data_IF_513374080061
#
_entry.id   IF_513374080061
#
_cell.length_a   1.000
_cell.length_b   1.000
_cell.length_c   1.000
_cell.angle_alpha   90.00
_cell.angle_beta   90.00
_cell.angle_gamma   90.00
#
_symmetry.space_group_name_H-M   'P 1'
#
loop_
_entity.id
_entity.type
_entity.pdbx_description
1 polymer ?
#
# COMPACT_ATOMS: atom_id res chain seq x y z
N UNK A 1 -5.21 7.39 -14.18
CA UNK A 1 -6.02 7.29 -15.53
C UNK A 1 -5.63 8.78 -16.75
N UNK A 2 -4.78 9.32 -15.99
CA UNK A 2 -3.78 10.87 -16.64
C UNK A 2 -3.04 10.10 -17.57
N UNK A 3 -1.76 9.10 -16.42
CA UNK A 3 -1.19 8.51 -17.20
C UNK A 3 -1.36 7.24 -18.12
N UNK A 4 -2.52 6.63 -18.34
CA UNK A 4 -3.25 5.73 -18.90
C UNK A 4 -3.46 6.77 -20.28
N UNK A 5 -4.26 8.02 -20.38
CA UNK A 5 -4.56 8.39 -21.20
C UNK A 5 -3.50 8.74 -22.26
N UNK A 6 -2.20 10.03 -21.39
CA UNK A 6 -1.31 10.28 -22.63
C UNK A 6 -0.73 8.72 -22.84
N UNK A 7 -0.34 7.25 -22.13
CA UNK A 7 0.76 6.48 -22.59
C UNK A 7 -0.31 5.93 -23.75
N UNK A 8 -1.87 5.94 -23.63
CA UNK A 8 -2.56 5.27 -25.07
C UNK A 8 -3.03 6.35 -26.21
N UNK A 9 -2.31 7.61 -25.89
CA UNK A 9 -2.47 8.75 -27.38
C UNK A 9 -1.64 8.71 -28.19
N UNK A 10 -1.37 9.59 -29.29
CA UNK A 10 -0.41 10.00 -30.38
C UNK A 10 0.30 10.77 -29.58
N UNK A 11 0.00 11.27 -28.90
CA UNK A 11 0.94 11.72 -27.18
C UNK A 11 1.97 11.01 -26.53
N UNK A 12 2.01 9.41 -27.18
CA UNK A 12 2.85 8.55 -26.05
C UNK A 12 4.47 8.73 -25.89
N UNK A 13 4.58 8.99 -27.01
CA UNK A 13 6.43 9.63 -27.62
C UNK A 13 6.75 10.78 -26.64
N UNK A 14 5.96 12.12 -26.55
CA UNK A 14 6.49 13.29 -25.63
C UNK A 14 6.27 12.94 -24.50
N UNK A 15 5.19 11.91 -23.78
CA UNK A 15 4.92 11.54 -22.30
C UNK A 15 6.27 10.90 -21.62
N UNK A 16 6.70 9.71 -22.69
CA UNK A 16 7.70 8.85 -22.19
C UNK A 16 8.94 9.58 -22.40
N UNK A 17 9.56 10.63 -23.25
CA UNK A 17 10.23 11.69 -23.49
C UNK A 17 10.22 12.58 -22.52
N UNK A 18 9.03 13.00 -21.97
CA UNK A 18 9.18 13.71 -20.75
C UNK A 18 9.58 13.56 -19.58
N UNK A 19 9.11 11.97 -19.17
CA UNK A 19 9.53 11.44 -17.94
C UNK A 19 10.89 10.65 -17.66
N UNK A 20 11.73 10.31 -19.04
CA UNK A 20 12.36 9.57 -18.85
C UNK A 20 13.85 10.19 -18.64
N UNK A 21 13.82 11.45 -18.98
CA UNK A 21 15.42 11.51 -17.59
C UNK A 21 15.26 12.18 -16.13
N UNK A 22 13.78 12.57 -16.06
CA UNK A 22 13.23 12.55 -14.50
C UNK A 22 12.63 10.84 -13.60
N UNK A 23 12.89 9.74 -14.85
CA UNK A 23 12.31 8.92 -13.72
C UNK A 23 12.95 7.83 -12.86
N UNK A 24 14.23 7.88 -12.47
CA UNK A 24 15.17 7.69 -11.82
C UNK A 24 15.18 8.80 -10.58
N UNK A 25 15.16 9.95 -10.89
CA UNK A 25 14.81 10.83 -9.84
C UNK A 25 13.58 10.90 -9.02
N UNK A 26 12.08 10.83 -9.87
CA UNK A 26 11.07 10.52 -9.62
C UNK A 26 10.82 9.21 -8.87
N UNK A 27 11.35 8.18 -8.91
CA UNK A 27 11.17 6.63 -8.41
C UNK A 27 12.03 6.26 -7.02
N UNK A 28 13.26 6.79 -7.16
CA UNK A 28 14.09 6.70 -6.18
C UNK A 28 14.10 8.21 -4.94
N UNK A 29 13.83 9.27 -5.51
CA UNK A 29 14.27 10.76 -4.97
C UNK A 29 12.73 10.71 -4.16
N UNK A 30 11.79 10.87 -4.75
CA UNK A 30 10.73 11.62 -4.26
C UNK A 30 9.94 10.54 -3.53
N UNK A 31 9.90 9.29 -3.40
CA UNK A 31 10.44 7.89 -2.57
C UNK A 31 10.93 7.95 -1.75
N UNK A 32 12.39 8.90 -1.54
CA UNK A 32 12.67 8.91 -0.41
C UNK A 32 12.27 9.57 0.85
N UNK A 33 11.05 10.91 -0.01
CA UNK A 33 10.35 12.04 0.53
C UNK A 33 9.10 11.21 1.34
N UNK A 34 8.67 10.83 0.16
CA UNK A 34 7.61 9.79 0.69
C UNK A 34 7.63 8.61 2.16
N UNK A 35 9.18 8.08 2.42
CA UNK A 35 9.11 7.03 3.22
C UNK A 35 10.06 7.56 4.15
N UNK A 36 10.33 9.15 4.57
CA UNK A 36 10.65 10.10 5.08
C UNK A 36 9.25 10.80 6.32
N UNK A 37 8.63 10.85 5.31
CA UNK A 37 7.11 11.00 5.61
C UNK A 37 6.74 9.99 6.83
N UNK A 38 6.32 8.67 5.84
CA UNK A 38 5.98 7.49 6.82
C UNK A 38 6.66 7.26 8.06
N UNK A 39 8.13 7.53 7.98
CA UNK A 39 9.03 7.06 8.87
C UNK A 39 8.55 8.35 9.88
N UNK A 40 8.08 9.32 9.90
CA UNK A 40 7.59 10.42 10.70
C UNK A 40 5.98 10.01 11.27
N UNK A 41 5.32 9.32 10.89
CA UNK A 41 4.27 8.96 11.18
C UNK A 41 4.42 7.74 12.24
N UNK A 42 5.12 6.76 11.51
CA UNK A 42 5.19 5.95 12.67
C UNK A 42 5.88 5.66 13.94
N UNK A 43 7.16 7.17 13.68
CA UNK A 43 7.35 7.50 15.30
C UNK A 43 6.34 8.31 15.69
N UNK A 44 5.28 9.10 15.49
CA UNK A 44 4.24 9.60 15.88
C UNK A 44 3.34 8.86 16.43
N UNK A 45 3.08 7.69 15.89
CA UNK A 45 2.00 6.65 16.23
C UNK A 45 2.71 5.63 17.42
N UNK A 46 4.30 5.71 17.21
CA UNK A 46 4.71 4.97 18.80
C UNK A 46 5.27 5.76 19.98
N UNK A 47 5.10 7.20 19.51
CA UNK A 47 5.40 7.94 20.78
C UNK A 47 3.75 8.62 21.27
N UNK A 48 2.87 9.22 20.46
CA UNK A 48 1.36 9.38 20.83
C UNK A 48 0.62 8.95 20.27
N UNK A 49 0.21 7.77 19.62
CA UNK A 49 -0.77 7.28 19.06
C UNK A 49 -0.97 5.62 19.52
N UNK A 50 -1.88 4.87 19.00
CA UNK A 50 -2.10 3.89 19.73
C UNK A 50 -1.46 3.04 19.61
N UNK A 51 0.00 2.82 18.88
CA UNK A 51 0.91 2.03 18.70
C UNK A 51 1.67 2.41 20.33
N UNK A 52 1.71 3.33 20.71
CA UNK A 52 2.16 3.57 22.11
C UNK A 52 1.36 2.68 23.49
N UNK A 53 0.11 1.92 23.27
CA UNK A 53 -0.59 1.20 24.03
C UNK A 53 -0.96 -0.43 23.06
N UNK A 54 0.12 -1.21 23.58
CA UNK A 54 0.26 -2.51 23.44
C UNK A 54 -1.52 -3.04 23.20
N UNK A 55 -1.75 -3.11 24.16
CA UNK A 55 -3.33 -3.51 24.35
C UNK A 55 -4.58 -3.33 22.82
N UNK A 56 -4.48 -2.01 22.25
CA UNK A 56 -4.79 -1.49 21.57
C UNK A 56 -4.01 -1.16 20.26
N UNK A 57 -3.11 -1.17 19.77
CA UNK A 57 -2.12 -1.91 19.05
C UNK A 57 -2.57 -3.19 18.51
N UNK A 58 -2.33 -4.02 19.62
CA UNK A 58 -2.45 -6.06 18.79
C UNK A 58 -3.14 -6.06 17.63
N UNK A 59 -4.51 -5.66 17.85
CA UNK A 59 -5.37 -6.45 17.09
C UNK A 59 -4.49 -5.88 15.83
N UNK A 60 -5.00 -4.50 15.18
CA UNK A 60 -4.65 -3.96 13.83
C UNK A 60 -3.17 -4.46 13.68
N UNK A 61 -2.10 -4.38 14.21
CA UNK A 61 -1.02 -5.04 13.94
C UNK A 61 -1.01 -6.79 13.50
N UNK A 62 -1.88 -7.19 14.57
CA UNK A 62 -1.75 -8.88 13.88
C UNK A 62 -2.46 -8.95 12.88
N UNK A 63 -3.74 -8.30 12.56
CA UNK A 63 -4.79 -8.03 11.69
C UNK A 63 -3.57 -7.61 10.32
N UNK A 64 -2.73 -6.64 10.04
CA UNK A 64 -1.59 -5.80 9.44
C UNK A 64 -0.62 -7.73 8.91
N UNK A 65 -0.25 -7.97 10.16
CA UNK A 65 0.36 -9.25 9.42
C UNK A 65 -0.15 -10.65 8.26
N UNK A 66 -1.58 -10.69 9.05
CA UNK A 66 -2.04 -11.89 8.37
C UNK A 66 -2.67 -10.73 6.71
N UNK A 67 -2.60 -9.55 6.47
CA UNK A 67 -3.22 -8.91 5.55
C UNK A 67 -1.39 -8.53 4.89
N UNK A 68 0.06 -8.91 5.56
CA UNK A 68 0.66 -9.41 4.60
C UNK A 68 1.58 -10.74 3.72
N UNK A 69 1.36 -11.17 5.09
CA UNK A 69 1.32 -12.89 4.90
C UNK A 69 0.18 -13.66 3.81
N UNK A 70 -0.83 -13.73 3.64
CA UNK A 70 -1.88 -14.21 3.13
C UNK A 70 -1.58 -13.59 1.46
N UNK A 71 -1.17 -12.28 1.49
CA UNK A 71 -1.39 -11.80 0.42
C UNK A 71 0.17 -12.17 -0.95
N UNK A 72 0.81 -12.38 -0.05
CA UNK A 72 2.49 -13.04 -0.30
C UNK A 72 2.29 -14.64 -0.73
N UNK A 73 1.64 -15.39 -0.10
CA UNK A 73 1.43 -16.73 -0.05
C UNK A 73 0.68 -16.92 -1.22
N UNK A 74 -0.30 -16.70 -1.64
CA UNK A 74 -1.12 -16.47 -2.72
C UNK A 74 -0.89 -16.17 -3.93
N UNK A 75 0.14 -15.11 -3.86
CA UNK A 75 1.06 -14.48 -5.14
C UNK A 75 2.37 -15.84 -5.68
N UNK A 76 2.71 -16.24 -4.42
CA UNK A 76 4.04 -17.10 -4.53
C UNK A 76 3.39 -18.34 -4.64
N UNK A 77 1.82 -18.78 -4.58
CA UNK A 77 1.63 -19.83 -5.13
C UNK A 77 1.19 -20.07 -6.61
N UNK A 78 0.42 -18.51 -7.10
CA UNK A 78 0.70 -18.48 -8.59
C UNK A 78 2.02 -18.35 -9.37
N UNK A 79 2.84 -18.08 -8.57
CA UNK A 79 3.97 -17.78 -9.49
C UNK A 79 5.44 -18.13 -9.05
N UNK A 80 5.54 -19.47 -8.02
CA UNK A 80 6.33 -20.52 -8.12
C UNK A 80 6.83 -21.17 -9.01
N UNK A 81 8.51 -20.92 -9.25
CA UNK A 81 8.72 -21.52 -10.31
C UNK A 81 8.89 -20.42 -11.73
N UNK A 82 8.60 -19.40 -12.00
CA UNK A 82 8.12 -18.65 -12.67
C UNK A 82 9.10 -17.78 -12.87
N UNK A 83 9.93 -16.95 -13.76
CA UNK A 83 10.25 -15.59 -13.65
C UNK A 83 9.71 -14.60 -12.79
N UNK A 84 8.51 -14.38 -12.73
CA UNK A 84 8.02 -13.44 -11.54
C UNK A 84 7.91 -13.74 -10.14
N UNK A 85 8.52 -14.94 -9.17
CA UNK A 85 8.59 -15.17 -7.96
C UNK A 85 9.07 -14.60 -7.33
N UNK A 86 9.78 -13.28 -7.65
CA UNK A 86 10.66 -12.32 -6.91
C UNK A 86 9.98 -11.88 -6.25
N UNK A 87 8.99 -11.11 -7.57
CA UNK A 87 7.62 -10.21 -7.09
C UNK A 87 6.65 -11.10 -5.73
N UNK A 88 6.83 -11.55 -5.01
CA UNK A 88 6.17 -11.92 -3.80
C UNK A 88 5.68 -10.49 -2.44
N UNK A 89 6.48 -10.36 -2.96
CA UNK A 89 5.90 -8.77 -1.96
C UNK A 89 4.98 -7.70 -2.78
N UNK A 90 4.56 -7.70 -4.02
CA UNK A 90 4.28 -6.98 -4.60
C UNK A 90 2.52 -6.68 -4.02
N UNK A 91 2.20 -7.64 -3.95
CA UNK A 91 0.31 -7.72 -3.19
C UNK A 91 0.79 -7.59 -1.67
N UNK A 92 1.43 -7.11 -0.59
CA UNK A 92 1.88 -6.82 0.18
C UNK A 92 0.93 -5.54 0.63
N UNK A 93 1.86 -4.12 0.10
CA UNK A 93 1.62 -2.60 0.68
C UNK A 93 0.05 -1.87 0.62
N UNK A 94 -0.68 -1.26 1.41
CA UNK A 94 -1.56 -0.62 1.81
C UNK A 94 -1.05 0.80 1.12
N UNK A 95 -2.04 1.50 0.66
CA UNK A 95 -1.82 2.72 0.53
C UNK A 95 -2.92 3.55 0.89
N UNK A 96 -2.18 3.97 2.39
CA UNK A 96 -2.93 4.49 3.26
C UNK A 96 -4.04 5.98 2.77
N UNK A 97 -3.57 6.76 1.93
CA UNK A 97 -4.50 7.74 1.00
C UNK A 97 -5.46 7.47 0.23
N UNK A 98 -5.47 6.80 -0.51
CA UNK A 98 -6.66 5.48 -0.97
C UNK A 98 -7.71 5.10 -0.74
N UNK A 99 -6.68 4.25 0.60
CA UNK A 99 -7.76 3.58 1.60
C UNK A 99 -8.81 4.89 2.36
N UNK A 100 -8.14 5.62 3.29
CA UNK A 100 -8.83 6.71 4.10
C UNK A 100 -9.76 7.75 3.16
N UNK A 101 -9.53 7.52 1.98
CA UNK A 101 -10.12 8.95 0.90
C UNK A 101 -11.21 7.77 0.73
N UNK A 102 -10.91 6.52 0.02
CA UNK A 102 -12.15 5.83 -0.06
C UNK A 102 -13.32 5.95 1.08
N UNK A 103 -12.70 5.65 2.73
CA UNK A 103 -13.24 5.51 3.68
C UNK A 103 -14.10 6.84 3.96
N UNK A 104 -13.54 7.76 3.63
CA UNK A 104 -13.76 9.23 3.88
C UNK A 104 -15.59 9.29 2.89
N UNK A 105 -15.14 9.04 1.72
CA UNK A 105 -16.43 9.01 0.56
C UNK A 105 -17.69 8.22 1.18
N UNK A 106 -17.40 7.72 2.35
CA UNK A 106 -18.75 6.75 3.14
C UNK A 106 -19.38 7.63 3.99
N UNK A 107 -18.73 8.98 4.31
CA UNK A 107 -18.79 9.97 5.06
C UNK A 107 -19.51 9.32 6.77
N UNK A 108 -20.56 10.06 7.16
CA UNK A 108 -20.72 9.97 8.64
C UNK A 108 -21.30 7.93 8.90
N UNK A 109 -21.52 7.26 8.01
CA UNK A 109 -21.58 5.77 8.34
C UNK A 109 -20.51 5.30 9.38
N UNK A 110 -18.91 6.09 9.29
CA UNK A 110 -18.03 5.08 9.35
C UNK A 110 -18.05 5.42 10.71
N UNK A 111 -17.92 5.05 11.60
CA UNK A 111 -17.12 4.99 13.20
C UNK A 111 -15.64 5.26 13.37
N UNK A 112 -15.40 6.25 13.79
CA UNK A 112 -14.00 6.81 14.69
C UNK A 112 -13.38 5.53 15.17
N UNK A 113 -13.88 4.58 15.12
CA UNK A 113 -12.76 3.25 15.56
C UNK A 113 -12.45 2.62 14.28
N UNK A 114 -13.34 2.71 13.25
CA UNK A 114 -12.81 2.18 12.25
C UNK A 114 -11.52 2.73 11.43
N UNK A 115 -11.59 4.19 10.90
CA UNK A 115 -10.62 5.11 10.76
C UNK A 115 -9.08 4.70 11.70
N UNK A 116 -9.23 4.42 13.14
CA UNK A 116 -8.53 4.50 13.73
C UNK A 116 -7.97 3.27 13.37
N UNK A 117 -8.34 2.11 13.43
CA UNK A 117 -7.97 0.62 13.15
C UNK A 117 -7.45 0.87 11.65
N UNK A 118 -7.88 1.38 11.02
CA UNK A 118 -7.36 1.46 9.04
C UNK A 118 -6.22 2.26 9.40
N UNK A 119 -5.83 3.09 9.76
CA UNK A 119 -4.87 3.90 10.12
C UNK A 119 -3.49 2.81 10.31
N UNK A 120 -3.57 2.81 12.12
CA UNK A 120 -2.97 1.81 12.22
C UNK A 120 -2.70 0.68 11.81
N UNK A 121 -3.39 -0.57 11.57
CA UNK A 121 -3.16 -1.36 10.35
C UNK A 121 -2.07 -1.29 9.33
N UNK A 122 -2.53 0.22 8.35
CA UNK A 122 -1.57 0.49 7.09
C UNK A 122 -0.18 0.74 7.30
N UNK A 123 -0.13 1.99 8.64
CA UNK A 123 1.34 1.84 9.42
C UNK A 123 1.84 0.91 9.40
N UNK A 124 1.59 -0.45 10.27
CA UNK A 124 2.08 -1.76 10.65
C UNK A 124 2.19 -2.67 9.46
N UNK A 125 1.32 -2.43 8.46
CA UNK A 125 1.37 -3.04 6.89
C UNK A 125 3.13 -1.97 6.15
N UNK A 126 3.06 -0.85 6.31
CA UNK A 126 3.96 0.11 5.49
C UNK A 126 5.84 0.04 6.64
N UNK A 127 5.37 -0.51 7.31
CA UNK A 127 6.69 -0.42 8.17
C UNK A 127 6.99 -1.99 8.01
N UNK A 128 5.83 -3.47 7.99
CA UNK A 128 6.26 -4.57 7.69
C UNK A 128 7.01 -4.32 6.21
N UNK A 129 5.96 -3.93 5.47
CA UNK A 129 6.88 -3.82 3.99
C UNK A 129 8.12 -3.37 3.81
N UNK A 130 8.46 -1.88 4.34
CA UNK A 130 9.78 -1.60 4.42
C UNK A 130 11.07 -2.50 4.90
N UNK A 131 10.59 -3.25 5.98
CA UNK A 131 11.44 -4.34 6.55
C UNK A 131 11.70 -5.56 5.39
N UNK A 132 10.84 -5.95 4.86
CA UNK A 132 10.81 -6.88 3.84
C UNK A 132 11.95 -6.08 2.71
N UNK A 133 11.14 -5.16 2.44
CA UNK A 133 12.17 -4.43 1.48
C UNK A 133 13.91 -4.35 1.76
N UNK A 134 13.86 -4.33 2.82
CA UNK A 134 15.50 -3.85 3.60
C UNK A 134 16.18 -5.56 3.49
N UNK A 135 15.36 -6.62 3.75
CA UNK A 135 16.27 -7.89 3.71
C UNK A 135 16.20 -8.88 2.99
N UNK A 136 14.65 -9.03 1.86
CA UNK A 136 14.49 -9.77 1.10
C UNK A 136 15.01 -8.80 -0.76
N UNK A 137 14.80 -7.40 -0.70
CA UNK A 137 14.96 -7.23 -2.29
C UNK A 137 16.76 -6.27 -2.04
N UNK A 138 17.52 -6.13 -0.88
CA UNK A 138 18.54 -5.23 -0.70
C UNK A 138 19.94 -5.96 -1.60
N UNK A 139 19.56 -7.19 -1.43
CA UNK A 139 20.98 -7.62 -2.43
C UNK A 139 21.52 -7.90 -3.95
N UNK A 140 20.38 -6.98 -4.25
CA UNK A 140 20.75 -6.73 -5.66
C UNK A 140 20.83 -5.49 -6.60
N UNK A 141 21.04 -4.45 -5.66
CA UNK A 141 20.81 -3.01 -5.99
C UNK A 141 21.88 -2.36 -5.92
N UNK A 142 22.14 -1.03 -6.18
CA UNK A 142 23.10 0.37 -5.98
C UNK A 142 22.60 0.07 -4.91
N UNK A 143 23.76 0.11 -3.75
CA UNK A 143 23.81 0.27 -2.64
C UNK A 143 22.49 1.60 -1.64
N UNK A 144 23.05 3.13 -2.94
CA UNK A 144 22.46 4.48 -2.84
C UNK A 144 20.65 4.04 -2.98
N UNK A 145 20.23 2.89 -3.16
CA UNK A 145 18.95 3.20 -3.42
C UNK A 145 18.21 2.65 -2.26
N UNK A 146 18.68 1.55 -1.84
CA UNK A 146 18.09 1.32 -0.32
C UNK A 146 18.55 1.34 0.73
N UNK A 147 19.74 2.58 0.77
CA UNK A 147 20.30 3.32 1.81
C UNK A 147 19.34 5.10 2.08
N UNK A 148 18.97 5.65 0.21
CA UNK A 148 17.95 5.83 0.41
C UNK A 148 16.54 6.39 1.37
N UNK A 149 15.98 4.84 1.12
CA UNK A 149 14.82 4.69 1.52
C UNK A 149 15.43 4.33 3.35
N UNK A 150 15.99 3.28 3.37
CA UNK A 150 15.83 3.23 5.18
C UNK A 150 16.99 4.32 5.65
N UNK A 151 17.52 5.03 4.99
CA UNK A 151 18.29 6.51 5.47
C UNK A 151 17.31 7.68 5.71
N UNK A 152 16.09 7.49 4.85
CA UNK A 152 15.17 8.55 5.08
C UNK A 152 14.16 8.30 6.51
N UNK A 153 13.74 6.83 6.57
CA UNK A 153 12.91 6.36 7.78
C UNK A 153 14.22 6.45 8.80
N UNK A 154 15.41 6.55 8.64
CA UNK A 154 16.23 6.16 10.07
C UNK A 154 16.60 8.03 10.30
N UNK A 155 16.58 8.85 9.05
CA UNK A 155 16.34 10.29 9.81
C UNK A 155 15.42 10.51 10.55
N UNK A 156 14.13 10.34 9.98
CA UNK A 156 12.83 10.98 10.66
C UNK A 156 12.87 10.31 12.36
N UNK A 157 13.56 9.05 12.35
CA UNK A 157 13.72 8.47 13.60
C UNK A 157 14.85 9.24 14.43
N UNK A 158 15.95 9.58 13.64
CA UNK A 158 17.02 10.48 14.46
C UNK A 158 16.57 11.99 14.74
N UNK A 159 15.65 12.45 14.25
CA UNK A 159 15.57 14.18 14.41
C UNK A 159 14.87 14.23 15.75
N UNK A 160 15.37 15.07 16.32
CA UNK A 160 14.73 15.27 17.52
C UNK A 160 13.16 16.21 17.53
N UNK A 161 12.70 15.68 18.10
CA UNK A 161 10.83 16.21 18.64
C UNK A 161 11.03 17.01 19.88
N UNK A 162 10.70 18.06 20.04
CA UNK A 162 10.94 18.73 21.33
C UNK A 162 9.87 20.15 21.54
N UNK A 163 9.51 20.44 22.20
CA UNK A 163 8.86 21.79 22.54
C UNK A 163 8.61 22.53 21.72
N UNK A 164 9.61 22.85 20.70
CA UNK A 164 9.66 23.77 19.72
C UNK A 164 9.32 23.73 18.17
N UNK A 165 9.18 22.19 18.09
CA UNK A 165 9.17 21.78 16.16
C UNK A 165 8.46 20.41 17.11
N UNK A 166 7.03 20.10 17.12
CA UNK A 166 6.55 18.81 17.47
C UNK A 166 6.31 17.72 16.00
N UNK A 167 6.76 16.96 15.89
CA UNK A 167 6.43 15.65 14.85
C UNK A 167 5.33 16.09 14.19
N UNK A 168 4.16 16.14 14.54
CA UNK A 168 2.66 16.43 13.96
C UNK A 168 3.02 17.88 13.16
N UNK A 169 3.51 18.78 13.56
CA UNK A 169 4.07 19.94 12.80
C UNK A 169 4.58 19.65 11.62
N UNK A 170 5.98 19.18 11.58
CA UNK A 170 6.38 18.77 10.20
C UNK A 170 5.85 17.31 9.42
N UNK A 171 4.90 16.81 10.08
CA UNK A 171 4.12 15.72 9.22
C UNK A 171 2.84 16.72 8.68
N UNK A 172 2.43 17.38 9.27
CA UNK A 172 1.10 18.23 9.09
C UNK A 172 1.73 19.07 7.44
N UNK A 173 2.96 19.90 7.54
CA UNK A 173 4.00 20.41 6.38
C UNK A 173 3.90 19.75 5.31
N UNK A 174 4.49 18.48 5.31
CA UNK A 174 4.71 17.16 4.22
C UNK A 174 4.02 16.43 3.90
N UNK A 175 2.66 16.29 4.71
CA UNK A 175 1.65 15.59 4.23
C UNK A 175 0.97 16.24 2.80
N UNK A 176 0.49 17.69 2.75
CA UNK A 176 0.24 18.02 1.79
C UNK A 176 1.54 17.62 0.49
N UNK A 177 2.40 17.89 0.29
CA UNK A 177 3.47 17.90 -0.67
C UNK A 177 3.68 16.48 -1.26
N UNK A 178 3.53 15.39 0.05
CA UNK A 178 3.39 14.35 -0.19
C UNK A 178 2.02 13.48 -0.78
N UNK A 179 0.77 13.97 -0.33
CA UNK A 179 -0.23 13.36 -1.02
C UNK A 179 -0.69 14.03 -2.56
N UNK A 180 -0.35 15.54 -2.53
CA UNK A 180 -0.52 16.17 -3.68
C UNK A 180 0.51 16.37 -4.76
N UNK A 181 1.40 16.00 -4.78
CA UNK A 181 3.06 16.32 -5.60
C UNK A 181 3.78 14.68 -5.59
N UNK A 182 4.08 14.28 -4.64
CA UNK A 182 5.14 13.30 -4.96
C UNK A 182 4.20 12.06 -5.00
N UNK A 183 3.16 11.71 -4.47
CA UNK A 183 2.29 10.34 -4.87
C UNK A 183 1.93 10.49 -6.13
N UNK A 184 1.31 11.72 -6.79
CA UNK A 184 0.82 11.71 -8.19
C UNK A 184 2.04 12.08 -9.03
N UNK A 185 2.96 12.72 -8.92
CA UNK A 185 3.83 12.46 -9.78
C UNK A 185 4.90 11.02 -10.06
N UNK A 186 4.88 10.77 -8.88
CA UNK A 186 5.51 9.18 -8.83
C UNK A 186 4.40 7.90 -9.96
N UNK A 187 3.87 8.29 -9.21
CA UNK A 187 2.22 7.35 -9.92
C UNK A 187 2.08 7.84 -11.42
N UNK A 188 2.23 8.98 -12.02
CA UNK A 188 2.59 9.44 -13.22
C UNK A 188 3.36 9.29 -14.36
N UNK A 189 4.48 9.22 -13.36
CA UNK A 189 6.14 8.75 -14.19
C UNK A 189 5.88 7.63 -14.13
N UNK A 190 5.18 6.64 -13.04
CA UNK A 190 5.21 4.98 -13.06
C UNK A 190 3.72 4.19 -13.97
N UNK A 191 3.13 4.52 -13.92
CA UNK A 191 1.98 3.94 -14.40
C UNK A 191 1.58 4.07 -16.28
N UNK A 192 2.63 4.62 -17.10
CA UNK A 192 2.61 5.14 -18.24
C UNK A 192 2.86 3.94 -18.86
N UNK A 193 1.44 2.88 -19.41
CA UNK A 193 1.64 1.65 -20.12
C UNK A 193 0.94 2.06 -21.28
N UNK A 194 1.50 1.26 -22.27
CA UNK A 194 0.73 0.93 -23.54
C UNK A 194 0.05 -0.38 -23.13
N UNK A 195 -1.35 -0.32 -23.78
CA UNK A 195 -2.31 -1.27 -23.60
C UNK A 195 -2.39 -2.02 -24.89
N UNK A 196 -2.16 -2.64 -25.47
CA UNK A 196 -2.18 -3.67 -26.17
C UNK A 196 -3.49 -4.28 -26.28
N UNK A 197 -4.74 -3.84 -26.97
CA UNK A 197 -5.83 -4.18 -26.57
C UNK A 197 -5.84 -5.87 -27.39
N UNK A 198 -5.23 -6.47 -28.25
CA UNK A 198 -4.91 -7.38 -29.03
C UNK A 198 -4.68 -8.41 -28.30
N UNK A 199 -3.82 -8.49 -26.82
CA UNK A 199 -3.07 -8.93 -25.97
C UNK A 199 -3.71 -9.51 -24.90
N UNK A 200 -5.15 -8.67 -24.28
CA UNK A 200 -5.43 -8.56 -23.23
C UNK A 200 -6.26 -9.92 -22.55
N UNK A 201 -6.56 -10.70 -23.63
CA UNK A 201 -6.68 -11.47 -23.00
C UNK A 201 -5.69 -12.98 -22.27
N UNK A 202 -4.37 -12.89 -23.59
CA UNK A 202 -3.81 -13.48 -22.39
C UNK A 202 -3.10 -13.06 -21.27
N UNK A 203 -3.10 -11.23 -21.39
CA UNK A 203 -2.90 -11.00 -20.08
C UNK A 203 -3.17 -11.18 -18.69
N UNK A 204 -4.67 -11.05 -18.91
CA UNK A 204 -5.70 -11.55 -18.33
C UNK A 204 -5.44 -12.91 -17.34
N UNK A 205 -4.59 -13.70 -18.64
CA UNK A 205 -4.67 -14.99 -17.87
C UNK A 205 -2.92 -15.31 -17.62
N UNK A 206 -2.90 -14.17 -17.37
CA UNK A 206 -1.02 -14.35 -16.67
C UNK A 206 -0.98 -14.74 -15.61
N UNK A 207 0.17 -15.97 -15.32
CA UNK A 207 -0.27 -16.06 -13.26
C UNK A 207 0.07 -14.82 -12.28
N UNK A 208 1.34 -13.69 -13.06
CA UNK A 208 1.56 -12.38 -12.01
C UNK A 208 0.38 -11.91 -11.33
N UNK A 209 -0.99 -11.57 -13.19
CA UNK A 209 -2.09 -11.04 -13.21
C UNK A 209 -2.69 -11.57 -12.06
N UNK A 210 -2.85 -12.77 -12.37
CA UNK A 210 -4.09 -13.49 -11.32
C UNK A 210 -3.58 -13.58 -9.91
N UNK A 211 -2.15 -13.94 -9.45
CA UNK A 211 -1.71 -14.09 -8.37
C UNK A 211 -1.59 -12.41 -7.58
N UNK A 212 -0.98 -11.20 -8.13
CA UNK A 212 -1.60 -9.79 -7.95
C UNK A 212 -3.18 -9.48 -7.52
N UNK A 213 -3.77 -10.03 -8.47
CA UNK A 213 -5.53 -9.19 -7.93
C UNK A 213 -5.89 -10.54 -7.34
N UNK A 214 -5.67 -11.52 -7.30
CA UNK A 214 -6.53 -12.41 -6.13
C UNK A 214 -5.60 -12.19 -5.07
N UNK A 215 -4.02 -12.13 -4.66
CA UNK A 215 -3.68 -12.08 -3.57
C UNK A 215 -3.96 -10.55 -3.04
N UNK A 216 -3.97 -9.28 -3.63
CA UNK A 216 -4.74 -8.02 -3.18
C UNK A 216 -6.23 -8.14 -2.62
N UNK A 217 -6.68 -8.58 -3.33
CA UNK A 217 -8.32 -8.42 -3.22
C UNK A 217 -9.02 -9.44 -2.15
N UNK A 218 -8.90 -10.72 -2.73
CA UNK A 218 -9.06 -11.47 -1.56
C UNK A 218 -8.49 -11.87 -0.58
N UNK A 219 -6.73 -12.08 -0.69
CA UNK A 219 -5.96 -12.41 0.29
C UNK A 219 -6.01 -10.67 1.58
N UNK A 220 -5.83 -9.57 1.16
CA UNK A 220 -6.35 -8.93 2.21
C UNK A 220 -7.45 -9.01 2.91
N UNK A 221 -8.45 -9.10 2.07
CA UNK A 221 -10.15 -9.32 3.34
C UNK A 221 -9.72 -10.74 3.72
N UNK A 222 -9.28 -12.13 3.68
CA UNK A 222 -9.11 -13.24 4.55
C UNK A 222 -8.27 -12.51 5.30
N UNK A 223 -6.67 -12.32 5.35
CA UNK A 223 -5.56 -12.10 5.75
C UNK A 223 -6.23 -11.50 7.41
N UNK A 224 -6.56 -10.24 6.64
CA UNK A 224 -6.99 -9.18 8.03
C UNK A 224 -8.08 -9.62 8.57
N UNK A 225 -9.18 -10.56 8.23
CA UNK A 225 -10.25 -10.59 8.85
C UNK A 225 -10.20 -11.80 9.61
N UNK A 226 -9.05 -12.85 8.99
CA UNK A 226 -8.77 -13.96 9.97
C UNK A 226 -7.61 -14.24 10.87
N UNK A 227 -6.68 -13.39 10.59
CA UNK A 227 -5.64 -13.07 11.91
C UNK A 227 -6.17 -11.73 12.81
N UNK A 228 -7.59 -10.91 12.67
CA UNK A 228 -8.07 -10.14 13.49
C UNK A 228 -9.02 -11.52 14.27
N UNK A 229 -9.62 -11.85 13.51
CA UNK A 229 -10.42 -13.54 14.20
C UNK A 229 -9.96 -14.04 15.18
N UNK A 230 -8.70 -14.81 14.67
CA UNK A 230 -7.96 -15.45 15.47
C UNK A 230 -6.96 -14.89 16.42
N UNK A 231 -6.71 -13.29 16.71
CA UNK A 231 -6.47 -12.41 18.16
C UNK A 231 -7.12 -12.47 18.73
N UNK A 232 -8.65 -12.38 18.46
CA UNK A 232 -9.71 -12.17 19.52
C UNK A 232 -10.16 -13.65 19.91
N UNK A 233 -10.12 -14.43 18.98
CA UNK A 233 -10.80 -15.85 19.46
C UNK A 233 -9.59 -15.91 20.46
N UNK A 234 -8.11 -16.11 20.46
CA UNK A 234 -7.48 -16.69 21.28
C UNK A 234 -7.09 -15.96 22.67
N UNK A 235 -7.65 -14.92 22.66
CA UNK A 235 -7.58 -13.50 23.87
C UNK A 235 -6.40 -13.12 23.59
N UNK A 236 -5.68 -12.99 22.59
CA UNK A 236 -4.37 -12.14 22.62
C UNK A 236 -4.54 -10.52 22.24
N UNK A 237 -5.34 -10.47 21.69
CA UNK A 237 -6.66 -9.23 21.50
C UNK A 237 -7.92 -9.15 22.04
N UNK A 238 -8.37 -7.31 22.03
CA UNK A 238 -9.55 -7.18 22.09
C UNK A 238 -10.09 -6.51 21.35
N UNK A 239 -11.13 -7.06 21.12
CA UNK A 239 -12.10 -5.87 19.96
C UNK A 239 -12.67 -4.57 20.52
N UNK A 240 -12.25 -3.65 19.54
CA UNK A 240 -13.20 -2.55 20.41
C UNK A 240 -14.39 -2.46 20.39
N UNK A 241 -15.53 -1.61 20.98
CA UNK A 241 -16.66 -1.92 21.36
C UNK A 241 -17.60 -1.68 19.76
N UNK A 242 -17.67 -0.63 19.01
CA UNK A 242 -18.21 -0.39 18.11
C UNK A 242 -17.98 -1.07 16.91
N UNK A 243 -17.14 -1.81 16.92
CA UNK A 243 -16.02 -2.53 15.89
C UNK A 243 -16.45 -4.38 15.62
N UNK A 244 -16.91 -4.19 14.41
CA UNK A 244 -17.09 -5.47 13.69
C UNK A 244 -16.48 -6.22 12.85
N UNK A 245 -16.83 -7.89 12.80
CA UNK A 245 -15.46 -8.62 12.30
C UNK A 245 -16.21 -8.09 10.40
N UNK A 246 -17.36 -7.94 10.35
CA UNK A 246 -17.51 -7.64 9.21
C UNK A 246 -17.09 -6.12 8.54
N UNK A 247 -17.10 -5.15 9.15
CA UNK A 247 -16.57 -4.01 9.60
C UNK A 247 -14.93 -3.93 8.99
N UNK A 248 -14.45 -4.49 9.46
CA UNK A 248 -12.93 -5.06 9.38
C UNK A 248 -12.73 -5.62 7.94
N UNK A 249 -13.64 -6.80 7.74
CA UNK A 249 -13.71 -7.21 5.89
C UNK A 249 -13.51 -6.35 5.49
N UNK A 250 -14.62 -5.28 5.51
CA UNK A 250 -14.60 -3.71 4.84
C UNK A 250 -13.34 -2.84 4.25
N UNK A 251 -12.96 -2.70 5.92
CA UNK A 251 -11.11 -2.18 6.06
C UNK A 251 -10.27 -2.99 5.38
N UNK A 252 -10.09 -4.24 4.91
CA UNK A 252 -9.61 -5.29 4.73
C UNK A 252 -9.41 -5.41 2.98
N UNK A 253 -10.50 -5.18 2.31
CA UNK A 253 -11.24 -5.12 0.97
C UNK A 253 -10.04 -3.48 0.95
N UNK A 254 -10.81 -2.76 1.52
CA UNK A 254 -10.07 -1.36 1.29
C UNK A 254 -8.30 -0.99 1.12
N UNK A 255 -8.01 -2.15 2.09
CA UNK A 255 -6.40 -2.02 2.24
C UNK A 255 -5.73 -2.40 0.49
N UNK A 256 -6.12 -3.16 -0.02
CA UNK A 256 -6.22 -4.13 -0.87
C UNK A 256 -5.78 -2.91 -1.96
N UNK A 257 -5.77 -1.36 -1.70
CA UNK A 257 -6.18 -0.56 -2.82
C UNK A 257 -4.48 -0.24 -2.87
N UNK A 258 -3.65 -0.48 -2.35
CA UNK A 258 -2.34 0.30 -2.56
C UNK A 258 -1.62 0.01 -3.84
N UNK A 259 -0.86 0.98 -4.58
CA UNK A 259 -0.71 1.19 -5.45
C UNK A 259 1.12 1.51 -5.84
N UNK A 260 0.89 2.50 -4.68
CA UNK A 260 2.47 3.31 -4.88
C UNK A 260 3.36 2.61 -4.36
N UNK A 261 3.47 2.05 -3.25
CA UNK A 261 4.52 0.88 -2.68
C UNK A 261 4.56 -0.67 -3.29
N UNK A 262 3.64 -0.93 -3.66
CA UNK A 262 3.21 -2.03 -4.69
C UNK A 262 4.30 -1.99 -5.94
N UNK A 263 4.03 -0.92 -6.56
CA UNK A 263 4.97 -0.49 -8.08
C UNK A 263 6.49 -0.08 -7.72
N UNK A 264 6.54 -0.01 -6.78
CA UNK A 264 7.87 0.02 -5.82
C UNK A 264 8.49 -1.27 -5.91
N UNK A 265 8.28 -1.86 -5.28
CA UNK A 265 8.47 -3.35 -5.08
C UNK A 265 8.64 -4.06 -6.62
N UNK A 266 7.61 -3.75 -7.39
CA UNK A 266 7.60 -3.96 -8.88
C UNK A 266 8.83 -3.95 -9.42
N UNK A 267 9.06 -2.73 -9.66
CA UNK A 267 10.41 -2.34 -9.90
C UNK A 267 11.47 -2.52 -9.44
N UNK A 268 11.24 -2.65 -8.13
CA UNK A 268 12.92 -3.12 -7.97
C UNK A 268 13.09 -5.27 -8.10
N UNK A 269 11.62 -5.88 -7.96
CA UNK A 269 11.92 -6.93 -8.24
C UNK A 269 11.92 -7.76 -9.18
N UNK A 270 11.19 -7.27 -10.81
CA UNK A 270 11.10 -7.28 -11.71
C UNK A 270 12.04 -6.65 -12.60
N UNK A 271 12.73 -7.26 -13.35
CA UNK A 271 13.45 -6.74 -14.49
C UNK A 271 13.00 -6.99 -16.06
N UNK A 272 11.51 -7.66 -16.21
CA UNK A 272 11.58 -7.99 -17.31
C UNK A 272 9.97 -6.61 -18.05
N UNK A 273 10.33 -5.74 -18.91
CA UNK A 273 9.71 -4.80 -18.93
C UNK A 273 7.57 -5.38 -19.14
N UNK A 274 7.85 -6.84 -19.82
CA UNK A 274 6.45 -7.13 -19.85
C UNK A 274 5.40 -7.13 -18.54
N UNK A 275 6.78 -8.16 -17.93
CA UNK A 275 6.18 -8.86 -16.68
C UNK A 275 5.74 -7.31 -15.94
N UNK A 276 6.62 -6.43 -16.00
CA UNK A 276 6.07 -5.06 -15.01
C UNK A 276 5.19 -4.52 -15.83
N UNK A 277 4.33 -4.32 -17.12
CA UNK A 277 3.60 -4.03 -17.46
C UNK A 277 2.20 -4.94 -17.14
N UNK A 278 2.53 -5.79 -16.99
CA UNK A 278 0.93 -6.76 -16.62
C UNK A 278 1.04 -6.56 -14.97
N UNK A 279 1.79 -6.16 -13.75
CA UNK A 279 1.86 -5.77 -13.09
C UNK A 279 1.35 -4.81 -12.57
N UNK A 280 1.67 -3.58 -13.62
CA UNK A 280 1.14 -2.23 -13.74
C UNK A 280 -0.51 -3.05 -13.98
N UNK A 281 -1.16 -3.10 -14.65
CA UNK A 281 -2.21 -3.43 -15.09
C UNK A 281 -3.24 -4.11 -14.22
N UNK A 282 -2.31 -5.20 -13.49
CA UNK A 282 -2.96 -6.25 -12.27
C UNK A 282 -3.24 -5.24 -11.20
N UNK A 283 -2.04 -4.16 -10.88
CA UNK A 283 -2.43 -3.60 -9.88
C UNK A 283 -3.71 -2.03 -9.51
N UNK A 284 -3.92 -1.73 -11.04
CA UNK A 284 -4.94 -0.91 -11.30
C UNK A 284 -6.13 -1.47 -10.68
N UNK A 285 -6.76 -2.60 -11.50
CA UNK A 285 -7.66 -3.66 -11.24
C UNK A 285 -7.59 -4.03 -10.32
N UNK A 286 -7.08 -4.34 -9.70
CA UNK A 286 -7.16 -4.79 -7.82
C UNK A 286 -7.65 -3.96 -7.46
N UNK A 287 -6.70 -2.56 -7.00
CA UNK A 287 -7.29 -1.38 -6.54
C UNK A 287 -8.80 -0.81 -6.65
N UNK A 288 -9.06 -1.22 -8.05
CA UNK A 288 -10.57 -0.67 -8.68
C UNK A 288 -11.26 -1.50 -7.97
N UNK A 289 -11.28 -2.99 -8.01
CA UNK A 289 -11.82 -4.10 -7.42
C UNK A 289 -12.07 -4.08 -5.88
N UNK A 290 -11.15 -3.82 -4.91
CA UNK A 290 -10.63 -3.39 -3.60
C UNK A 290 -11.64 -1.89 -3.42
N UNK A 291 -11.95 -1.58 -3.99
CA UNK A 291 -12.65 0.42 -3.47
C UNK A 291 -13.79 -0.25 -3.92
N UNK A 292 -14.16 -0.92 -4.86
CA UNK A 292 -15.96 -1.40 -5.08
C UNK A 292 -16.47 -2.63 -3.93
N UNK A 293 -15.39 -3.53 -3.37
CA UNK A 293 -15.30 -4.26 -2.69
C UNK A 293 -16.05 -4.01 -0.95
N UNK A 294 -14.79 -3.28 -0.84
CA UNK A 294 -14.77 -2.82 0.08
C UNK A 294 -16.17 -1.80 0.54
N UNK A 295 -16.44 -0.44 -0.39
CA UNK A 295 -17.49 -0.21 -0.14
C UNK A 295 -18.48 -0.37 0.07
N UNK A 296 -18.89 -1.41 -0.89
CA UNK A 296 -20.35 -2.39 -0.82
C UNK A 296 -20.49 -3.24 0.07
N UNK A 297 -19.15 -3.45 1.03
CA UNK A 297 -19.44 -4.47 2.23
C UNK A 297 -19.56 -3.54 3.47
N UNK A 298 -18.73 -2.06 3.30
CA UNK A 298 -18.75 -0.79 4.48
C UNK A 298 -20.12 -0.26 4.49
N UNK A 299 -20.86 -0.03 3.17
CA UNK A 299 -22.44 0.34 3.16
C UNK A 299 -23.49 -0.61 3.68
N UNK A 300 -23.28 -2.16 3.53
CA UNK A 300 -23.82 -2.76 4.29
C UNK A 300 -24.14 -2.92 5.41
N UNK A 301 -23.10 -2.82 6.19
CA UNK A 301 -22.69 -3.05 7.72
C UNK A 301 -22.41 -1.72 8.76
N UNK A 302 -21.82 -1.35 8.12
CA UNK A 302 -21.48 0.20 8.72
C UNK A 302 -22.77 0.71 9.04
N UNK A 303 -23.66 1.26 10.48
CA UNK A 303 -24.26 2.07 10.76
C UNK A 303 -24.35 3.55 10.70
N UNK A 304 -25.24 4.23 10.72
CA UNK A 304 -24.96 5.17 10.28
C UNK A 304 -24.79 6.11 12.36
N UNK A 305 -24.07 6.77 12.29
CA UNK A 305 -24.18 7.79 13.22
C UNK A 305 -24.82 8.47 13.15
N UNK A 306 -25.96 8.55 14.40
CA UNK A 306 -26.76 10.10 14.34
C UNK A 306 -26.08 10.76 15.03
#
# INVERSE_FOLDING_TARGET
MIALAFANSPLRNGYENLFAPWHTFISEGLMSIFFFLVGLEIKKEFLEGELRNPRTALLPVIAALGGMLIPALIYFAFNHGLPSSNGWAIPMPTDIALSLGALALLGSRIDTSLKIFLLTLAIADDLGSIIVLGIFYSGGISPTRIASTIGAVGLAWVLPFGRRISSTQVIDFIHPWTTFLVVPLFALANLGISIDFSSLGSTFASPIVIGIVVGRVLGKILGITLFAYLAVRLGVAKMPPSLTFKEISGAGALAGMGLTVSLFIANLALKDSTLLAETKIALIIAGAMSAIIGTIILRKFSKAQD
#
